data_IF_438236630467
#
_entry.id   IF_438236630467
#
_cell.length_a   1.000
_cell.length_b   1.000
_cell.length_c   1.000
_cell.angle_alpha   90.00
_cell.angle_beta   90.00
_cell.angle_gamma   90.00
#
_symmetry.space_group_name_H-M   'P 1'
#
loop_
_entity.id
_entity.type
_entity.pdbx_description
1 polymer ?
#
# COMPACT_ATOMS: atom_id res chain seq x y z
N UNK A 1 -16.41 9.22 16.25
CA UNK A 1 -16.64 8.95 14.82
C UNK A 1 -15.41 9.49 14.00
N UNK A 2 -14.68 8.15 13.95
CA UNK A 2 -12.67 8.42 13.57
C UNK A 2 -12.23 7.55 12.46
N UNK A 3 -12.32 6.48 13.08
CA UNK A 3 -11.41 5.27 12.46
C UNK A 3 -11.62 4.86 10.63
N UNK A 4 -13.80 4.46 10.80
CA UNK A 4 -14.58 4.22 9.60
C UNK A 4 -14.18 5.01 8.35
N UNK A 5 -14.64 6.86 8.94
CA UNK A 5 -14.56 7.33 7.61
C UNK A 5 -12.98 7.73 7.49
N UNK A 6 -12.09 7.34 7.60
CA UNK A 6 -10.70 7.09 7.74
C UNK A 6 -10.36 6.12 6.31
N UNK A 7 -11.12 4.70 7.04
CA UNK A 7 -11.32 3.55 6.02
C UNK A 7 -11.70 4.02 4.68
N UNK A 8 -12.91 4.54 4.83
CA UNK A 8 -13.99 5.05 3.32
C UNK A 8 -12.94 6.30 2.68
N UNK A 9 -12.64 7.43 3.52
CA UNK A 9 -11.74 7.92 2.46
C UNK A 9 -10.77 7.70 1.63
N UNK A 10 -9.64 6.98 2.46
CA UNK A 10 -8.86 5.82 1.94
C UNK A 10 -8.82 4.63 0.66
N UNK A 11 -9.84 4.58 0.90
CA UNK A 11 -10.75 3.44 0.20
C UNK A 11 -10.88 4.13 -1.05
N UNK A 12 -11.89 5.41 -1.19
CA UNK A 12 -12.13 6.05 -2.23
C UNK A 12 -10.94 6.46 -3.04
N UNK A 13 -10.16 6.73 -2.80
CA UNK A 13 -8.68 7.22 -3.11
C UNK A 13 -7.83 6.26 -3.79
N UNK A 14 -7.72 5.30 -3.07
CA UNK A 14 -6.86 3.91 -3.74
C UNK A 14 -7.74 3.33 -4.97
N UNK A 15 -9.47 3.36 -4.99
CA UNK A 15 -9.50 2.74 -6.36
C UNK A 15 -9.29 3.37 -7.35
N UNK A 16 -9.45 4.58 -8.10
CA UNK A 16 -8.63 5.08 -9.38
C UNK A 16 -7.26 4.64 -9.35
N UNK A 17 -6.71 4.50 -8.41
CA UNK A 17 -5.12 4.31 -8.42
C UNK A 17 -4.91 2.45 -8.45
N UNK A 18 -6.09 2.03 -8.43
CA UNK A 18 -5.75 0.32 -8.57
C UNK A 18 -6.71 0.32 -10.31
N UNK A 19 -7.58 0.85 -10.55
CA UNK A 19 -8.25 1.15 -11.83
C UNK A 19 -6.85 1.47 -12.94
N UNK A 20 -6.14 2.88 -12.90
CA UNK A 20 -5.02 3.22 -13.30
C UNK A 20 -4.26 1.48 -13.48
N UNK A 21 -3.81 0.97 -12.74
CA UNK A 21 -2.84 -0.32 -12.75
C UNK A 21 -3.52 -1.37 -13.50
N UNK A 22 -4.89 -1.35 -13.55
CA UNK A 22 -5.84 -2.56 -14.50
C UNK A 22 -5.27 -2.15 -15.81
N UNK A 23 -5.39 -0.50 -16.34
CA UNK A 23 -5.56 -0.01 -17.91
C UNK A 23 -4.20 -0.11 -17.94
N UNK A 24 -3.04 0.08 -17.20
CA UNK A 24 -1.42 -0.43 -17.90
C UNK A 24 -1.16 -1.49 -18.05
N UNK A 25 -2.02 -2.61 -17.40
CA UNK A 25 -1.64 -4.10 -17.58
C UNK A 25 -2.56 -4.76 -18.92
N UNK A 26 -3.73 -3.26 -19.13
CA UNK A 26 -4.61 -4.33 -20.57
C UNK A 26 -3.74 -3.68 -21.58
N UNK A 27 -3.24 -2.71 -21.47
CA UNK A 27 -2.23 -1.70 -22.49
C UNK A 27 -1.44 -3.22 -22.57
N UNK A 28 -0.23 -3.20 -21.81
CA UNK A 28 0.77 -4.07 -21.81
C UNK A 28 0.38 -5.05 -22.43
N UNK A 29 -0.41 -6.11 -21.97
CA UNK A 29 -1.20 -7.12 -22.83
C UNK A 29 -1.49 -7.38 -24.12
N UNK A 30 -2.26 -6.37 -24.40
CA UNK A 30 -2.23 -5.73 -25.90
C UNK A 30 -1.12 -5.69 -26.88
N UNK A 31 -0.35 -5.22 -26.38
CA UNK A 31 1.40 -4.86 -27.45
C UNK A 31 2.15 -6.27 -27.28
N UNK A 32 1.52 -6.95 -26.26
CA UNK A 32 2.27 -7.99 -25.81
C UNK A 32 3.62 -8.09 -25.34
N UNK A 33 3.71 -6.93 -24.69
CA UNK A 33 4.68 -6.47 -23.68
C UNK A 33 4.51 -6.60 -22.20
N UNK A 34 4.81 -7.77 -21.98
CA UNK A 34 4.17 -8.36 -20.78
C UNK A 34 5.64 -8.48 -19.42
N UNK A 35 7.04 -8.26 -20.01
CA UNK A 35 8.26 -8.22 -19.69
C UNK A 35 8.18 -6.47 -19.34
N UNK A 36 7.85 -5.67 -19.40
CA UNK A 36 7.87 -4.46 -18.75
C UNK A 36 7.95 -4.63 -17.11
N UNK A 37 8.69 -3.24 -16.39
CA UNK A 37 9.11 -3.15 -15.27
C UNK A 37 7.16 -3.12 -14.64
N UNK A 38 6.64 -3.34 -13.61
CA UNK A 38 5.75 -3.62 -12.81
C UNK A 38 5.97 -1.75 -12.28
N UNK A 39 5.16 -1.25 -12.86
CA UNK A 39 4.67 0.46 -12.90
C UNK A 39 4.30 0.59 -10.76
N UNK A 40 5.92 1.24 -10.62
CA UNK A 40 5.28 1.34 -9.04
C UNK A 40 5.00 2.64 -8.73
N UNK A 41 3.66 2.69 -7.74
CA UNK A 41 2.88 4.16 -7.07
C UNK A 41 2.91 4.17 -5.60
N UNK A 42 3.03 5.33 -5.65
CA UNK A 42 3.13 5.51 -3.68
C UNK A 42 2.23 7.02 -3.75
N UNK A 43 1.39 6.80 -2.77
CA UNK A 43 0.54 7.68 -2.62
C UNK A 43 0.37 7.89 -0.81
N UNK A 44 0.52 9.44 -0.27
CA UNK A 44 0.50 9.80 0.84
C UNK A 44 -0.65 10.38 1.54
N UNK A 45 -1.46 9.99 2.57
CA UNK A 45 -2.25 10.97 2.64
C UNK A 45 -1.96 11.42 4.23
N UNK A 46 -1.61 12.67 4.78
CA UNK A 46 -1.98 13.21 5.88
C UNK A 46 -3.45 13.37 5.70
N UNK A 47 -4.60 12.43 7.12
CA UNK A 47 -5.43 12.66 7.21
C UNK A 47 -5.52 13.88 8.21
N UNK A 48 -6.20 15.14 7.76
CA UNK A 48 -6.49 15.94 9.10
C UNK A 48 -7.61 16.26 10.11
N UNK A 49 -8.02 15.59 10.87
CA UNK A 49 -8.97 16.08 11.98
C UNK A 49 -9.85 15.07 12.10
N UNK A 50 -10.25 14.81 13.19
CA UNK A 50 -11.40 13.97 13.70
C UNK A 50 -11.32 13.18 14.17
N UNK A 51 -10.13 12.73 15.23
CA UNK A 51 -9.70 11.70 16.69
C UNK A 51 -9.25 12.53 17.74
N UNK A 52 -10.18 12.98 18.81
CA UNK A 52 -10.08 13.38 19.87
C UNK A 52 -8.43 13.98 20.31
N UNK A 53 -7.57 13.22 19.96
CA UNK A 53 -5.82 12.90 20.18
C UNK A 53 -4.92 13.27 19.30
N UNK A 54 -5.19 13.30 17.92
CA UNK A 54 -4.22 13.95 17.92
C UNK A 54 -3.52 13.51 15.70
N UNK A 55 -2.63 13.47 15.19
CA UNK A 55 -2.43 13.42 13.83
C UNK A 55 -2.51 12.34 13.19
N UNK A 56 -2.91 11.75 11.94
CA UNK A 56 -2.64 10.54 11.47
C UNK A 56 -1.78 10.33 9.78
N UNK A 57 -1.51 10.26 9.49
CA UNK A 57 -0.79 9.83 8.51
C UNK A 57 -1.19 8.12 8.05
N UNK A 58 -1.48 8.15 7.06
CA UNK A 58 -1.38 7.04 5.85
C UNK A 58 -1.12 6.64 4.88
N UNK A 59 0.65 5.86 4.42
CA UNK A 59 0.82 5.69 2.96
C UNK A 59 0.77 4.58 2.87
N UNK A 60 -0.06 4.59 1.38
CA UNK A 60 -0.02 3.05 0.45
C UNK A 60 0.84 3.41 -0.84
N UNK A 61 1.46 2.31 -1.12
CA UNK A 61 2.66 1.62 -2.01
C UNK A 61 1.65 0.88 -2.78
N UNK A 62 1.66 1.03 -4.05
CA UNK A 62 0.50 0.25 -4.86
C UNK A 62 1.44 -0.09 -6.34
N UNK A 63 1.59 -1.47 -6.70
CA UNK A 63 2.39 -1.77 -7.88
C UNK A 63 1.65 -2.77 -8.42
N UNK A 64 2.37 -3.75 -9.59
CA UNK A 64 1.88 -4.62 -9.82
C UNK A 64 3.39 -5.83 -9.60
N UNK A 65 2.60 -6.73 -9.07
CA UNK A 65 3.77 -8.26 -8.79
C UNK A 65 3.28 -9.28 -9.81
N UNK A 66 4.47 -10.04 -9.74
CA UNK A 66 4.52 -11.20 -9.88
C UNK A 66 4.56 -12.47 -8.94
N UNK A 67 3.08 -13.29 -9.13
CA UNK A 67 3.33 -14.49 -7.61
C UNK A 67 4.46 -15.32 -8.53
N UNK A 68 5.47 -15.59 -7.50
CA UNK A 68 6.20 -16.33 -8.04
C UNK A 68 5.78 -17.51 -8.66
N UNK A 69 5.13 -18.22 -7.58
CA UNK A 69 4.95 -19.71 -7.94
C UNK A 69 3.96 -20.38 -9.22
N UNK A 70 2.87 -19.15 -9.46
CA UNK A 70 1.70 -19.07 -10.33
C UNK A 70 1.81 -18.33 -11.50
N UNK A 71 3.22 -17.29 -11.57
CA UNK A 71 3.53 -16.23 -12.88
C UNK A 71 2.37 -15.30 -13.13
N UNK A 72 1.28 -15.70 -11.97
CA UNK A 72 -0.27 -14.83 -11.73
C UNK A 72 0.46 -13.20 -11.75
N UNK A 73 0.00 -12.08 -12.65
CA UNK A 73 0.15 -10.76 -11.97
C UNK A 73 -0.91 -10.53 -11.15
N UNK A 74 -0.53 -9.47 -10.40
CA UNK A 74 -1.52 -8.84 -9.02
C UNK A 74 -1.02 -7.63 -8.93
N UNK A 75 -2.31 -7.15 -8.72
CA UNK A 75 -1.77 -5.14 -7.93
C UNK A 75 -1.97 -5.60 -6.41
N UNK A 76 -0.30 -5.54 -6.06
CA UNK A 76 -0.39 -5.57 -4.90
C UNK A 76 -0.25 -3.82 -3.59
N UNK A 77 -1.03 -3.92 -2.47
CA UNK A 77 -1.11 -2.67 -2.11
C UNK A 77 0.02 -3.60 -0.84
N UNK A 78 0.42 -2.26 -0.25
CA UNK A 78 1.05 -1.91 0.98
C UNK A 78 0.80 -0.70 1.61
N UNK A 79 0.34 -0.99 3.00
CA UNK A 79 -0.35 -0.14 3.66
C UNK A 79 0.68 0.18 4.94
N UNK A 80 1.16 1.49 5.28
CA UNK A 80 1.76 1.74 6.36
C UNK A 80 0.88 3.19 7.24
N UNK A 81 0.59 2.71 8.37
CA UNK A 81 0.15 3.70 9.12
C UNK A 81 0.04 4.19 10.39
N UNK A 82 0.15 5.11 10.83
CA UNK A 82 0.53 5.76 11.96
C UNK A 82 -0.02 6.90 12.78
N UNK A 83 -0.68 6.86 13.91
CA UNK A 83 -0.99 8.44 14.75
C UNK A 83 -0.62 8.45 15.65
N UNK A 84 -0.26 9.97 16.23
CA UNK A 84 0.66 11.05 17.58
C UNK A 84 -0.71 11.54 18.04
N UNK A 85 -0.53 11.90 18.95
CA UNK A 85 -1.11 12.31 20.50
C UNK A 85 -0.85 14.00 20.18
N UNK A 86 -1.44 14.69 20.32
CA UNK A 86 -1.48 16.33 20.25
C UNK A 86 -0.03 16.83 20.72
N UNK A 87 -0.13 16.16 21.78
CA UNK A 87 1.15 17.05 22.63
C UNK A 87 2.45 16.13 22.31
N UNK A 88 3.33 15.50 21.14
CA UNK A 88 4.04 14.35 21.41
C UNK A 88 4.75 15.19 19.97
N UNK A 89 5.22 15.95 19.94
CA UNK A 89 6.57 16.67 18.97
C UNK A 89 6.00 17.21 17.21
N UNK A 90 5.51 18.21 17.42
CA UNK A 90 5.69 18.89 16.17
C UNK A 90 4.67 18.14 14.94
N UNK A 91 4.10 17.54 15.28
CA UNK A 91 2.86 16.88 14.29
C UNK A 91 3.45 16.28 13.59
N UNK A 92 4.78 15.69 12.65
CA UNK A 92 4.70 14.95 12.01
C UNK A 92 5.50 13.68 12.03
N UNK A 93 4.10 12.67 11.88
CA UNK A 93 4.18 11.48 11.55
C UNK A 93 5.35 11.22 10.51
N UNK A 94 6.26 10.69 10.37
CA UNK A 94 7.21 9.44 9.36
C UNK A 94 7.12 8.13 9.51
N UNK A 95 6.06 7.69 8.23
CA UNK A 95 6.11 6.31 7.78
C UNK A 95 7.59 6.10 7.13
N UNK A 96 7.64 4.42 7.34
CA UNK A 96 8.35 3.71 6.12
C UNK A 96 7.68 3.46 4.60
N UNK A 97 8.46 4.24 3.77
CA UNK A 97 8.77 3.82 2.42
C UNK A 97 8.66 2.30 2.22
N UNK A 98 7.57 1.69 1.78
CA UNK A 98 7.59 0.07 0.94
C UNK A 98 9.18 0.15 0.31
N UNK A 99 10.23 -0.31 0.38
CA UNK A 99 11.10 -0.44 -0.11
C UNK A 99 11.91 -1.57 -0.42
N UNK A 100 11.78 -2.52 -0.15
CA UNK A 100 12.48 -3.96 -0.48
C UNK A 100 11.56 -4.83 -0.77
N UNK A 101 11.84 -5.86 -1.65
CA UNK A 101 10.74 -7.72 -2.01
C UNK A 101 10.03 -7.53 -3.17
N UNK A 102 9.33 -6.30 -3.26
CA UNK A 102 8.63 -6.26 -5.12
C UNK A 102 9.91 -6.02 -6.17
N UNK A 103 10.84 -5.21 -5.93
CA UNK A 103 12.30 -5.02 -6.82
C UNK A 103 12.94 -6.16 -6.96
N UNK A 104 13.09 -7.66 -6.43
CA UNK A 104 13.81 -8.90 -7.16
C UNK A 104 13.65 -8.89 -7.73
N UNK A 105 12.81 -8.90 -8.79
CA UNK A 105 12.10 -8.96 -10.06
C UNK A 105 13.43 -7.91 -10.82
N UNK A 106 13.61 -6.45 -10.76
CA UNK A 106 13.62 -5.92 -11.76
C UNK A 106 15.04 -5.01 -11.51
N UNK A 107 15.42 -4.93 -10.75
CA UNK A 107 17.24 -4.20 -10.77
C UNK A 107 18.28 -5.24 -9.69
N UNK A 108 19.31 -5.04 -9.98
CA UNK A 108 20.42 -5.17 -9.11
C UNK A 108 20.48 -4.14 -8.15
N UNK A 109 20.25 -4.59 -6.48
CA UNK A 109 20.82 -4.24 -5.34
C UNK A 109 21.73 -3.15 -5.20
N UNK A 110 20.59 -1.72 -5.52
CA UNK A 110 21.58 -0.97 -4.65
C UNK A 110 21.09 -1.31 -3.39
N UNK A 111 22.42 -1.16 -2.47
CA UNK A 111 22.10 -1.13 -1.05
C UNK A 111 21.97 -0.03 -0.50
N UNK A 112 20.47 1.02 -0.50
CA UNK A 112 19.95 2.21 -0.36
C UNK A 112 19.96 1.64 1.49
N UNK A 113 21.51 2.40 2.13
CA UNK A 113 21.54 2.19 3.64
C UNK A 113 20.11 3.22 3.81
N UNK A 114 18.99 2.58 4.11
CA UNK A 114 18.01 3.52 4.47
C UNK A 114 16.36 2.78 5.36
N UNK A 115 17.34 3.08 6.65
CA UNK A 115 16.24 2.04 7.47
C UNK A 115 16.43 2.25 9.19
N UNK A 116 17.84 2.78 9.31
CA UNK A 116 18.09 3.24 10.93
C UNK A 116 16.92 4.58 11.44
N UNK A 117 16.81 5.24 10.72
CA UNK A 117 16.01 6.58 11.59
C UNK A 117 14.33 6.99 11.25
N UNK A 118 13.45 5.91 10.65
CA UNK A 118 12.37 5.78 9.89
C UNK A 118 11.52 5.09 10.96
N UNK A 119 10.22 5.91 11.59
CA UNK A 119 9.65 5.35 12.76
C UNK A 119 9.06 3.64 12.56
N UNK A 120 8.98 3.03 12.70
CA UNK A 120 7.60 1.73 12.34
C UNK A 120 6.37 2.25 12.46
N UNK A 121 5.32 1.63 11.66
CA UNK A 121 4.30 2.17 11.76
C UNK A 121 3.46 1.53 13.03
N UNK A 122 2.07 2.41 13.51
CA UNK A 122 1.18 1.81 14.43
C UNK A 122 0.69 0.59 13.97
N UNK A 123 1.00 -1.00 14.94
CA UNK A 123 1.10 -2.42 14.49
C UNK A 123 -0.77 -2.15 14.17
N UNK A 124 -1.09 -2.23 15.38
CA UNK A 124 -2.58 -2.67 15.24
C UNK A 124 -3.53 -1.90 14.01
N UNK A 125 -3.14 -0.32 14.08
CA UNK A 125 -3.75 0.49 13.27
C UNK A 125 -3.74 0.58 11.79
N UNK A 126 -2.51 -0.36 11.39
CA UNK A 126 -2.13 -0.79 10.34
C UNK A 126 -3.00 -1.93 9.68
N UNK A 127 -2.58 -2.79 10.42
CA UNK A 127 -3.46 -4.24 10.33
C UNK A 127 -5.25 -3.99 9.97
N UNK A 128 -5.93 -2.73 11.18
CA UNK A 128 -7.15 -2.59 11.00
C UNK A 128 -7.25 -2.01 9.60
N UNK A 129 -6.58 -0.76 9.35
CA UNK A 129 -6.69 0.14 7.83
C UNK A 129 -6.64 -1.19 6.73
N UNK A 130 -5.33 -1.86 6.64
CA UNK A 130 -5.25 -2.94 5.53
C UNK A 130 -6.72 -3.74 5.49
N UNK A 131 -7.31 -4.56 6.28
CA UNK A 131 -8.20 -5.47 6.61
C UNK A 131 -9.48 -4.60 6.06
N UNK A 132 -9.39 -3.00 5.92
CA UNK A 132 -10.77 -2.37 6.17
C UNK A 132 -10.46 -1.82 4.43
N UNK A 133 -9.63 -1.38 4.46
CA UNK A 133 -9.11 -1.16 2.69
C UNK A 133 -9.39 -2.47 1.74
N UNK A 134 -8.82 -3.76 2.14
CA UNK A 134 -8.48 -4.98 1.61
C UNK A 134 -10.48 -5.45 0.68
N UNK A 135 -11.41 -5.29 2.44
CA UNK A 135 -12.54 -5.65 2.02
C UNK A 135 -13.04 -4.32 0.87
N UNK A 136 -12.43 -3.16 0.82
CA UNK A 136 -13.22 -2.29 0.55
C UNK A 136 -12.85 -1.87 -1.07
N UNK A 137 -11.68 -2.32 -1.38
CA UNK A 137 -11.51 -2.76 -3.08
C UNK A 137 -11.72 -3.72 -3.36
N UNK A 138 -12.21 -5.09 -2.99
CA UNK A 138 -12.25 -6.42 -3.74
C UNK A 138 -10.87 -6.64 -3.58
N UNK A 139 -10.28 -6.47 -2.73
CA UNK A 139 -8.95 -7.55 -2.49
C UNK A 139 -8.90 -8.88 -1.72
N UNK A 140 -7.51 -9.91 -2.07
CA UNK A 140 -7.65 -10.90 -1.75
C UNK A 140 -7.20 -11.38 -0.82
N UNK A 141 -8.15 -11.68 0.51
CA UNK A 141 -8.28 -11.60 1.69
C UNK A 141 -7.10 -12.74 2.15
N UNK A 142 -6.92 -13.66 1.29
CA UNK A 142 -5.66 -14.46 1.89
C UNK A 142 -4.16 -14.19 1.23
N UNK A 143 -3.99 -13.21 1.21
CA UNK A 143 -2.85 -12.12 0.26
C UNK A 143 -2.48 -11.35 1.47
N UNK A 144 -3.37 -10.85 2.42
CA UNK A 144 -3.06 -10.25 3.37
C UNK A 144 -1.95 -10.42 4.58
N UNK A 145 -1.01 -9.65 4.92
CA UNK A 145 -0.34 -10.53 5.60
C UNK A 145 0.42 -9.41 5.77
N UNK A 146 1.39 -9.16 7.20
CA UNK A 146 2.35 -8.16 7.77
C UNK A 146 4.03 -8.60 6.72
N UNK A 147 3.92 -7.02 6.63
CA UNK A 147 5.27 -6.73 5.54
C UNK A 147 6.52 -6.83 6.82
N UNK A 148 7.96 -7.38 6.24
CA UNK A 148 8.94 -7.04 7.04
C UNK A 148 9.18 -5.79 7.65
N UNK A 149 8.76 -4.71 7.49
CA UNK A 149 9.05 -3.34 7.56
C UNK A 149 7.87 -2.82 8.78
N UNK A 150 7.10 -3.36 8.82
CA UNK A 150 5.60 -3.29 9.77
C UNK A 150 4.84 -3.44 9.56
N UNK A 151 4.36 -2.72 7.63
CA UNK A 151 3.41 -2.58 6.83
C UNK A 151 2.46 -3.88 6.83
N UNK A 152 1.27 -3.50 6.42
CA UNK A 152 0.48 -4.55 5.69
C UNK A 152 0.25 -4.42 4.74
N UNK A 153 0.61 -5.93 3.71
CA UNK A 153 0.15 -6.05 2.23
C UNK A 153 -1.02 -6.89 2.12
N UNK A 154 -1.63 -6.79 1.35
CA UNK A 154 -2.59 -7.41 0.34
C UNK A 154 -2.42 -7.19 -1.20
N UNK A 155 -2.94 -8.09 -1.61
CA UNK A 155 -3.37 -7.92 -3.26
C UNK A 155 -4.77 -8.24 -3.78
N UNK A 156 -4.78 -7.41 -5.02
CA UNK A 156 -6.20 -7.00 -5.48
C UNK A 156 -5.91 -8.06 -7.21
N UNK A 157 -6.71 -8.64 -7.94
CA UNK A 157 -6.46 -9.11 -8.98
C UNK A 157 -6.82 -8.21 -9.82
N UNK A 158 -6.37 -8.46 -11.20
CA UNK A 158 -6.05 -7.40 -12.15
C UNK A 158 -6.65 -7.37 -13.32
N UNK A 159 -7.67 -9.12 -13.60
CA UNK A 159 -8.59 -9.15 -13.95
C UNK A 159 -9.78 -8.40 -12.73
N UNK A 160 -11.02 -8.04 -13.88
CA UNK A 160 -12.21 -8.12 -13.22
C UNK A 160 -12.72 -9.71 -13.40
N UNK A 161 -13.48 -10.22 -11.81
CA UNK A 161 -13.71 -11.73 -11.89
C UNK A 161 -14.99 -11.50 -13.40
N UNK A 162 -14.12 -12.57 -14.10
CA UNK A 162 -15.38 -12.90 -15.24
C UNK A 162 -16.71 -13.20 -14.96
#
# INVERSE_FOLDING_TARGET
MAVEYWHAYVARQLRPLIDLRRADYAAQRATGDLNSEPVEGVVEWTLPYGMDDGNGLVRLTVFTEVVPDTYERRIRVVVAAAARGWHQDNGRVALPRFTEWGAEYIRPRRKTNATADVPRPDGPLTRGMAEALCTAVGGLPDSLREEPGGEFGFAVAVRDGS
#
